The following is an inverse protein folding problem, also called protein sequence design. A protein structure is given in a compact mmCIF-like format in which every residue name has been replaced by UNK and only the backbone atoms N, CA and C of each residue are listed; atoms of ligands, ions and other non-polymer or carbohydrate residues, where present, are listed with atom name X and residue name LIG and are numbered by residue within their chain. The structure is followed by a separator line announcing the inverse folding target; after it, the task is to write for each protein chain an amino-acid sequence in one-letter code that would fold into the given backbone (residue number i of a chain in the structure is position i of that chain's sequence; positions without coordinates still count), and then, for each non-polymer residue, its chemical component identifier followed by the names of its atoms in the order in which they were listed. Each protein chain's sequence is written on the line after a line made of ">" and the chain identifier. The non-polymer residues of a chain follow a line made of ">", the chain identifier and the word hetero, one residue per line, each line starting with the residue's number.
data_IF_431661880204
#
_entry.id   IF_431661880204
#
_cell.length_a   1.000
_cell.length_b   1.000
_cell.length_c   1.000
_cell.angle_alpha   90.00
_cell.angle_beta   90.00
_cell.angle_gamma   90.00
#
_symmetry.space_group_name_H-M   'P 1'
#
loop_
_entity.id
_entity.type
_entity.pdbx_description
1 polymer ?
#
# COMPACT_ATOMS: atom_id res chain seq x y z
N UNK A 1 -36.64 37.02 -10.95
CA UNK A 1 -35.62 37.18 -9.73
C UNK A 1 -34.31 36.94 -9.99
N UNK A 2 -33.98 36.26 -11.25
CA UNK A 2 -32.55 35.72 -11.79
C UNK A 2 -31.98 36.52 -12.15
N UNK A 3 -31.74 37.88 -12.11
CA UNK A 3 -31.14 38.33 -12.67
C UNK A 3 -29.87 39.22 -11.79
N UNK A 4 -30.35 39.45 -10.59
CA UNK A 4 -29.72 40.06 -9.39
C UNK A 4 -28.35 39.16 -8.78
N UNK A 5 -27.94 37.93 -9.46
CA UNK A 5 -27.22 36.68 -8.96
C UNK A 5 -26.31 36.68 -10.09
N UNK A 6 -26.19 37.13 -11.14
CA UNK A 6 -25.87 37.04 -12.23
C UNK A 6 -24.99 38.59 -12.48
N UNK A 7 -25.52 39.69 -12.09
CA UNK A 7 -24.59 40.66 -11.72
C UNK A 7 -23.87 40.92 -10.47
N UNK A 8 -24.06 40.20 -9.70
CA UNK A 8 -23.22 40.22 -8.39
C UNK A 8 -22.22 38.99 -8.82
N UNK A 9 -22.48 38.62 -9.51
CA UNK A 9 -21.33 37.37 -9.95
C UNK A 9 -20.27 37.70 -10.84
N UNK A 10 -20.45 39.01 -12.30
CA UNK A 10 -20.15 39.75 -12.71
C UNK A 10 -19.14 40.95 -11.91
N UNK A 11 -19.84 41.26 -11.11
CA UNK A 11 -18.71 42.20 -10.24
C UNK A 11 -17.44 41.40 -8.97
N UNK A 12 -18.36 40.18 -8.97
CA UNK A 12 -16.88 39.42 -8.41
C UNK A 12 -15.78 39.45 -9.35
N UNK A 13 -16.29 38.59 -10.45
CA UNK A 13 -15.19 39.03 -11.46
C UNK A 13 -14.26 39.80 -11.75
N UNK A 14 -15.32 40.76 -11.83
CA UNK A 14 -14.32 42.45 -12.30
C UNK A 14 -13.46 42.73 -10.87
N UNK A 15 -13.54 42.21 -10.09
CA UNK A 15 -12.75 42.43 -8.93
C UNK A 15 -11.77 41.29 -8.78
N UNK A 16 -11.85 40.60 -9.06
CA UNK A 16 -11.20 39.03 -9.44
C UNK A 16 -10.01 39.71 -10.05
N UNK A 17 -10.38 40.20 -11.65
CA UNK A 17 -9.40 40.50 -12.64
C UNK A 17 -8.16 41.55 -11.96
N UNK A 18 -8.92 42.98 -11.47
CA UNK A 18 -8.41 43.96 -10.78
C UNK A 18 -7.22 43.31 -10.16
N UNK A 19 -7.88 42.39 -9.17
CA UNK A 19 -6.86 42.27 -8.22
C UNK A 19 -5.55 41.37 -9.03
N UNK A 20 -5.67 40.44 -9.53
CA UNK A 20 -4.75 39.95 -10.59
C UNK A 20 -3.85 40.92 -11.27
N UNK A 21 -4.68 41.85 -11.68
CA UNK A 21 -3.71 42.35 -12.33
C UNK A 21 -2.96 43.66 -11.90
N UNK A 22 -3.27 44.16 -10.20
CA UNK A 22 -2.59 44.99 -9.28
C UNK A 22 -1.22 44.11 -9.09
N UNK A 23 -1.67 42.80 -8.88
CA UNK A 23 -0.21 41.73 -8.41
C UNK A 23 0.86 41.11 -9.51
N UNK A 24 0.21 41.77 -10.62
CA UNK A 24 0.81 41.06 -11.82
C UNK A 24 1.86 42.35 -12.35
N UNK A 25 1.05 43.79 -11.99
CA UNK A 25 1.87 44.61 -12.17
C UNK A 25 2.89 44.96 -11.36
N UNK A 26 2.71 44.96 -9.97
CA UNK A 26 3.55 44.76 -8.47
C UNK A 26 4.54 43.69 -8.79
N UNK A 27 4.68 42.60 -8.84
CA UNK A 27 5.72 41.52 -8.43
C UNK A 27 6.06 41.49 -10.62
N UNK A 28 5.60 42.92 -11.21
CA UNK A 28 6.43 42.28 -12.57
C UNK A 28 6.58 41.42 -13.28
N UNK A 29 5.50 40.28 -13.32
CA UNK A 29 5.52 39.14 -13.82
C UNK A 29 4.69 39.26 -15.01
N UNK A 30 6.41 38.64 -15.56
CA UNK A 30 5.68 38.87 -17.45
C UNK A 30 4.38 37.37 -17.31
N UNK A 31 3.56 37.51 -17.88
CA UNK A 31 2.68 36.47 -18.30
C UNK A 31 3.22 36.45 -19.76
N UNK A 32 4.53 35.84 -19.98
CA UNK A 32 4.48 35.45 -21.34
C UNK A 32 3.95 34.26 -21.29
N UNK A 33 3.52 33.71 -22.47
CA UNK A 33 2.85 32.57 -22.78
C UNK A 33 1.62 32.33 -21.97
N UNK A 34 0.62 32.63 -22.24
CA UNK A 34 -0.89 32.06 -22.02
C UNK A 34 -1.31 30.36 -22.22
N UNK A 35 -0.24 30.18 -23.31
CA UNK A 35 -0.42 28.82 -23.98
C UNK A 35 0.22 27.63 -23.50
N UNK A 36 1.35 28.16 -22.90
CA UNK A 36 1.70 27.41 -21.91
C UNK A 36 1.58 26.74 -20.39
N UNK A 37 0.69 28.00 -19.97
CA UNK A 37 -0.12 28.10 -18.44
C UNK A 37 -1.25 27.48 -18.56
N UNK A 38 -2.36 27.17 -19.88
CA UNK A 38 -3.48 26.59 -20.13
C UNK A 38 -2.72 25.01 -20.58
N UNK A 39 -1.71 24.70 -21.48
CA UNK A 39 -1.03 23.28 -21.19
C UNK A 39 -0.60 22.65 -19.80
N UNK A 40 -0.28 23.25 -18.90
CA UNK A 40 0.37 22.74 -17.76
C UNK A 40 -1.03 22.61 -17.19
N UNK A 41 -1.94 23.53 -16.63
CA UNK A 41 -3.33 23.43 -16.09
C UNK A 41 -3.93 22.33 -16.63
N UNK A 42 -4.10 21.66 -18.01
CA UNK A 42 -4.43 20.74 -19.17
C UNK A 42 -4.02 19.09 -18.26
N UNK A 43 -2.25 19.86 -18.66
CA UNK A 43 -1.63 18.25 -18.34
C UNK A 43 -1.78 17.57 -16.57
N UNK A 44 -1.30 18.95 -15.90
CA UNK A 44 -1.94 18.70 -14.34
C UNK A 44 -3.58 18.00 -13.83
N UNK A 45 -4.68 18.42 -14.62
CA UNK A 45 -5.73 18.11 -14.50
C UNK A 45 -5.90 16.74 -15.05
N UNK A 46 -5.19 16.84 -16.38
CA UNK A 46 -5.67 14.92 -16.63
C UNK A 46 -4.70 14.20 -16.14
N UNK A 47 -3.61 14.61 -15.00
CA UNK A 47 -2.76 13.50 -14.63
C UNK A 47 -3.44 13.58 -13.22
N UNK A 48 -3.95 14.09 -12.45
CA UNK A 48 -5.31 13.89 -11.92
C UNK A 48 -6.17 12.85 -11.99
N UNK A 49 -6.75 13.39 -12.93
CA UNK A 49 -7.80 12.39 -13.77
C UNK A 49 -7.88 11.14 -13.65
N UNK A 50 -6.53 10.90 -13.91
CA UNK A 50 -5.94 9.31 -14.68
C UNK A 50 -5.44 9.17 -13.95
N UNK A 51 -4.94 9.81 -12.40
CA UNK A 51 -4.61 9.15 -10.90
C UNK A 51 -6.35 9.01 -10.60
N UNK A 52 -7.40 9.35 -10.45
CA UNK A 52 -8.13 8.71 -9.93
C UNK A 52 -9.07 8.01 -10.74
N UNK A 53 -9.28 7.86 -12.00
CA UNK A 53 -9.65 7.10 -12.60
C UNK A 53 -8.72 5.51 -12.35
N UNK A 54 -7.43 5.47 -12.74
CA UNK A 54 -6.47 4.47 -12.23
C UNK A 54 -6.95 3.93 -10.53
N UNK A 55 -6.60 4.59 -9.25
CA UNK A 55 -7.49 4.19 -8.75
C UNK A 55 -9.12 3.90 -8.56
N UNK A 56 -9.62 4.16 -9.36
CA UNK A 56 -11.03 3.83 -9.61
C UNK A 56 -11.04 2.30 -9.87
N UNK A 57 -10.93 2.58 -10.65
CA UNK A 57 -10.59 1.06 -11.64
C UNK A 57 -9.45 -0.26 -10.82
N UNK A 58 -8.50 0.54 -9.96
CA UNK A 58 -8.20 -0.57 -9.00
C UNK A 58 -9.34 -1.11 -8.34
N UNK A 59 -10.10 -0.18 -7.40
CA UNK A 59 -10.68 -0.74 -6.51
C UNK A 59 -11.99 -1.30 -6.80
N UNK A 60 -12.23 -1.11 -8.46
CA UNK A 60 -13.74 -1.90 -8.69
C UNK A 60 -13.18 -2.96 -9.54
N UNK A 61 -11.89 -2.94 -9.80
CA UNK A 61 -10.94 -4.67 -9.94
C UNK A 61 -11.22 -5.41 -8.59
N UNK A 62 -10.27 -4.70 -7.89
CA UNK A 62 -10.17 -5.41 -6.18
C UNK A 62 -11.02 -6.73 -5.92
N UNK A 63 -11.05 -7.83 -6.64
CA UNK A 63 -11.95 -8.75 -5.78
C UNK A 63 -11.26 -9.49 -5.11
N UNK A 64 -11.63 -9.77 -3.84
CA UNK A 64 -11.44 -11.00 -3.25
C UNK A 64 -10.82 -12.70 -3.43
N UNK A 65 -9.56 -12.79 -3.44
CA UNK A 65 -9.32 -14.31 -4.18
C UNK A 65 -9.07 -15.35 -3.03
N UNK A 66 -8.58 -14.57 -2.10
CA UNK A 66 -8.48 -15.97 -1.05
C UNK A 66 -8.72 -15.35 0.37
N UNK A 67 -8.87 -16.26 1.36
CA UNK A 67 -8.69 -15.94 2.85
C UNK A 67 -8.21 -17.01 3.60
N UNK A 68 -7.67 -17.03 4.21
CA UNK A 68 -6.92 -17.43 5.29
C UNK A 68 -7.52 -17.57 6.59
N UNK A 69 -7.98 -18.63 7.17
CA UNK A 69 -8.67 -18.47 8.76
C UNK A 69 -7.62 -19.41 9.40
N UNK A 70 -7.44 -19.22 10.58
CA UNK A 70 -7.07 -20.09 11.32
C UNK A 70 -6.27 -19.37 12.79
N UNK A 71 -5.56 -17.91 12.57
CA UNK A 71 -5.86 -17.11 13.73
C UNK A 71 -6.50 -17.05 14.80
N UNK A 72 -6.30 -16.91 16.18
CA UNK A 72 -7.68 -17.20 17.37
C UNK A 72 -7.84 -15.72 17.70
N UNK A 73 -6.33 -14.79 17.31
CA UNK A 73 -6.75 -13.28 18.11
C UNK A 73 -5.68 -12.89 16.65
N UNK A 74 -5.63 -11.50 16.86
CA UNK A 74 -5.56 -10.07 15.79
C UNK A 74 -4.13 -10.99 15.32
N UNK A 75 -3.98 -10.70 14.00
CA UNK A 75 -2.78 -10.46 13.23
C UNK A 75 -1.81 -9.59 13.20
N UNK A 76 -0.44 -9.78 13.56
CA UNK A 76 0.31 -7.69 13.58
C UNK A 76 1.70 -7.88 12.28
N UNK A 77 1.27 -9.31 11.94
CA UNK A 77 2.62 -9.18 11.09
C UNK A 77 2.17 -10.49 9.77
N UNK A 78 2.61 -10.07 8.46
CA UNK A 78 2.39 -10.68 7.44
C UNK A 78 3.29 -10.25 6.59
N UNK A 79 4.50 -11.39 6.23
CA UNK A 79 5.07 -11.45 5.13
C UNK A 79 4.79 -12.53 3.70
N UNK A 80 5.69 -12.08 2.66
CA UNK A 80 5.18 -13.26 1.67
C UNK A 80 6.57 -13.20 0.74
N UNK A 81 6.63 -14.81 0.09
CA UNK A 81 7.64 -15.24 -0.33
C UNK A 81 7.75 -16.08 -1.91
N UNK A 82 8.38 -16.00 -2.13
CA UNK A 82 8.30 -16.82 -3.66
C UNK A 82 9.44 -17.88 -2.77
N UNK A 83 9.20 -19.33 -2.86
CA UNK A 83 10.78 -20.32 -2.82
C UNK A 83 10.45 -21.47 -3.99
N UNK A 84 11.34 -21.96 -5.39
CA UNK A 84 10.91 -23.32 -5.61
C UNK A 84 9.53 -23.34 -6.67
N UNK A 85 8.90 -21.75 -6.92
CA UNK A 85 8.06 -21.59 -7.88
C UNK A 85 6.70 -21.63 -6.99
N UNK A 86 7.09 -22.00 -5.89
CA UNK A 86 5.51 -22.22 -4.76
C UNK A 86 5.80 -20.69 -3.64
N UNK A 87 4.29 -20.36 -3.47
CA UNK A 87 3.75 -18.99 -3.22
C UNK A 87 3.82 -19.44 -1.54
N UNK A 88 4.43 -18.52 -0.76
CA UNK A 88 3.52 -18.71 0.63
C UNK A 88 3.47 -17.57 1.17
N UNK A 89 2.76 -17.78 1.97
CA UNK A 89 2.66 -16.39 3.08
C UNK A 89 3.11 -16.89 4.78
N UNK A 90 3.50 -16.26 5.46
CA UNK A 90 3.81 -16.23 6.73
C UNK A 90 3.11 -15.19 7.92
N UNK A 91 2.54 -15.47 8.47
CA UNK A 91 1.87 -14.63 9.56
C UNK A 91 2.02 -14.82 10.96
N UNK A 92 2.00 -13.93 11.38
CA UNK A 92 2.25 -13.67 13.49
C UNK A 92 0.97 -12.77 14.44
N UNK A 93 0.83 -13.40 15.31
CA UNK A 93 -0.14 -13.17 15.50
C UNK A 93 -0.01 -12.77 17.08
N UNK A 94 -1.29 -12.02 18.19
CA UNK A 94 -1.63 -12.34 19.43
C UNK A 94 -1.95 -13.76 20.18
N UNK A 95 -2.01 -14.51 19.12
CA UNK A 95 -2.55 -15.83 19.63
C UNK A 95 -0.91 -16.80 20.03
N UNK A 96 0.16 -16.04 19.75
CA UNK A 96 1.68 -16.49 20.51
C UNK A 96 1.59 -17.35 18.86
N UNK A 97 1.01 -17.30 17.81
CA UNK A 97 1.59 -18.31 16.96
C UNK A 97 2.15 -17.66 15.41
N UNK A 98 3.03 -18.53 14.98
CA UNK A 98 3.06 -17.75 13.39
C UNK A 98 2.62 -19.26 12.62
N UNK A 99 2.23 -19.06 11.45
CA UNK A 99 0.89 -19.74 10.47
C UNK A 99 1.92 -19.60 9.51
N UNK A 100 2.49 -20.73 8.88
CA UNK A 100 2.61 -20.88 7.15
C UNK A 100 1.40 -21.29 6.25
N UNK A 101 1.62 -20.53 5.13
CA UNK A 101 0.23 -21.03 4.25
C UNK A 101 0.63 -21.18 2.87
N UNK A 102 0.34 -21.85 2.39
CA UNK A 102 0.78 -22.00 0.84
C UNK A 102 -0.83 -21.33 -0.13
N UNK A 103 -0.37 -20.56 -0.87
CA UNK A 103 -1.24 -19.56 -1.83
C UNK A 103 -1.88 -20.70 -2.65
N UNK A 104 -1.14 -21.39 -3.44
CA UNK A 104 -2.10 -22.50 -4.26
C UNK A 104 -2.91 -23.22 -4.07
N UNK A 105 -2.77 -23.92 -2.77
CA UNK A 105 -3.14 -24.52 -2.40
C UNK A 105 -4.33 -24.26 -1.06
N UNK A 106 -4.52 -22.79 -0.52
CA UNK A 106 -4.75 -22.45 0.25
C UNK A 106 -5.25 -22.94 1.54
N UNK A 107 -4.35 -23.52 1.99
CA UNK A 107 -3.84 -24.72 3.36
C UNK A 107 -2.94 -23.65 4.22
N UNK A 108 -3.37 -24.04 5.23
CA UNK A 108 -2.03 -23.91 6.57
C UNK A 108 -0.93 -24.96 6.30
N UNK A 109 0.20 -25.23 6.02
CA UNK A 109 1.15 -25.84 5.84
C UNK A 109 1.82 -26.08 7.07
N UNK A 110 1.99 -25.31 7.68
CA UNK A 110 2.67 -25.20 9.64
C UNK A 110 2.19 -24.25 10.84
N UNK A 111 2.41 -24.69 11.58
CA UNK A 111 2.15 -23.66 13.14
C UNK A 111 3.19 -23.82 14.18
N UNK A 112 4.02 -22.72 14.07
CA UNK A 112 4.80 -22.25 14.94
C UNK A 112 4.12 -21.98 16.84
N UNK A 113 4.44 -22.50 17.49
CA UNK A 113 3.53 -22.17 19.07
C UNK A 113 4.75 -22.40 19.94
N UNK A 114 5.63 -21.67 20.10
CA UNK A 114 6.88 -21.50 21.17
C UNK A 114 7.26 -20.27 21.42
N UNK A 115 6.32 -19.38 21.18
CA UNK A 115 6.57 -18.01 21.34
C UNK A 115 5.44 -17.91 23.03
N UNK A 116 5.91 -17.30 23.95
CA UNK A 116 5.69 -17.10 25.26
C UNK A 116 4.69 -15.87 24.55
N UNK A 117 5.09 -15.15 24.07
CA UNK A 117 4.15 -13.53 23.70
C UNK A 117 4.05 -13.66 22.68
N UNK A 118 3.08 -12.04 22.04
CA UNK A 118 2.86 -12.17 20.88
C UNK A 118 3.86 -11.71 20.04
N UNK A 119 3.30 -12.29 18.68
CA UNK A 119 4.36 -12.04 17.75
C UNK A 119 4.01 -10.92 16.96
N UNK A 120 4.54 -9.89 17.17
CA UNK A 120 4.57 -8.70 16.21
C UNK A 120 5.55 -8.10 15.45
N UNK A 121 6.47 -9.32 14.39
CA UNK A 121 6.89 -9.25 13.39
C UNK A 121 7.47 -10.97 13.03
N UNK A 122 7.14 -10.89 11.98
CA UNK A 122 7.44 -12.22 10.79
C UNK A 122 7.83 -11.78 9.40
N UNK A 123 9.30 -12.46 9.48
CA UNK A 123 9.43 -12.03 8.08
C UNK A 123 10.36 -13.63 7.39
N UNK A 124 10.52 -13.69 6.33
CA UNK A 124 11.42 -14.43 5.28
C UNK A 124 12.36 -14.17 5.48
N UNK A 125 13.14 -15.37 5.61
CA UNK A 125 15.24 -14.85 5.51
C UNK A 125 15.77 -15.01 3.96
N UNK A 126 15.58 -14.68 3.12
CA UNK A 126 15.84 -14.54 1.16
C UNK A 126 17.62 -15.00 1.93
N UNK A 127 18.24 -14.58 2.92
CA UNK A 127 19.70 -14.73 3.17
C UNK A 127 19.61 -16.35 3.31
N UNK A 128 19.08 -16.69 3.76
CA UNK A 128 19.26 -18.65 4.47
C UNK A 128 19.17 -19.46 3.25
N UNK A 129 17.75 -18.73 2.57
CA UNK A 129 17.14 -19.53 0.84
C UNK A 129 18.49 -19.66 -0.07
N UNK A 130 18.80 -18.06 -0.12
CA UNK A 130 19.97 -18.32 -1.29
C UNK A 130 21.09 -18.76 -1.14
N UNK A 131 21.65 -18.67 0.37
CA UNK A 131 23.38 -19.65 0.57
C UNK A 131 22.71 -20.95 1.27
N UNK A 132 21.93 -21.24 2.00
CA UNK A 132 21.61 -22.70 2.28
C UNK A 132 20.70 -23.48 1.63
N UNK A 133 19.93 -23.03 0.56
CA UNK A 133 18.63 -23.65 0.46
C UNK A 133 17.80 -24.21 1.97
N UNK A 134 17.52 -23.15 2.11
CA UNK A 134 17.04 -23.38 3.99
C UNK A 134 15.58 -22.21 3.47
N UNK A 135 14.32 -22.77 3.72
CA UNK A 135 13.42 -21.66 4.15
C UNK A 135 13.32 -21.18 5.91
N UNK A 136 13.88 -19.90 5.87
CA UNK A 136 13.79 -19.75 7.51
C UNK A 136 12.78 -18.72 7.48
N UNK A 137 12.30 -18.56 8.54
CA UNK A 137 11.45 -17.88 8.83
C UNK A 137 11.91 -16.84 10.75
N UNK A 138 12.33 -15.38 10.59
CA UNK A 138 12.20 -14.56 11.04
C UNK A 138 11.19 -13.87 12.20
N UNK A 139 11.29 -14.23 13.59
CA UNK A 139 10.25 -13.77 14.37
C UNK A 139 10.83 -13.20 15.91
N UNK A 140 9.85 -11.68 15.56
CA UNK A 140 10.11 -11.22 16.98
C UNK A 140 8.85 -11.54 18.38
N UNK A 141 9.18 -11.80 19.26
CA UNK A 141 8.19 -11.94 20.50
C UNK A 141 8.58 -11.37 21.84
N UNK A 142 8.52 -10.19 22.33
CA UNK A 142 8.75 -9.35 23.54
C UNK A 142 9.67 -9.31 23.32
N UNK A 143 10.95 -9.79 23.85
CA UNK A 143 12.69 -9.62 23.57
C UNK A 143 13.30 -10.83 23.19
N UNK A 144 12.60 -11.55 22.17
CA UNK A 144 13.43 -12.79 21.74
C UNK A 144 12.80 -12.69 20.33
N UNK A 145 14.06 -12.89 19.32
CA UNK A 145 13.93 -13.48 17.98
C UNK A 145 14.41 -14.54 17.70
N UNK A 146 13.08 -15.54 17.28
CA UNK A 146 13.51 -16.83 16.62
C UNK A 146 13.46 -16.90 15.37
N UNK A 147 14.57 -17.92 14.96
CA UNK A 147 14.20 -18.88 13.60
C UNK A 147 13.85 -19.46 13.77
N UNK A 148 12.88 -19.73 12.23
CA UNK A 148 12.24 -21.07 12.13
C UNK A 148 12.48 -21.62 10.91
N UNK A 149 12.94 -22.91 10.78
CA UNK A 149 12.61 -23.48 9.65
C UNK A 149 11.69 -24.33 9.48
N UNK A 150 11.18 -24.03 8.14
CA UNK A 150 9.38 -24.60 8.10
C UNK A 150 9.56 -25.32 6.22
N UNK A 151 10.42 -25.80 6.11
CA UNK A 151 11.16 -26.78 4.69
C UNK A 151 11.57 -28.10 5.08
N UNK A 152 12.41 -27.59 6.39
CA UNK A 152 13.13 -29.48 6.76
C UNK A 152 12.14 -30.52 7.56
N UNK A 153 11.69 -30.92 6.80
CA UNK A 153 11.09 -32.90 6.59
C UNK A 153 12.93 -33.14 6.30
N UNK A 154 13.24 -33.17 6.96
CA UNK A 154 14.89 -34.34 7.05
C UNK A 154 14.12 -35.53 7.93
N UNK A 155 13.33 -36.15 6.83
CA UNK A 155 12.95 -37.51 6.57
C UNK A 155 14.39 -38.01 6.37
N UNK A 156 14.91 -38.55 7.48
CA UNK A 156 16.31 -39.90 7.52
C UNK A 156 15.85 -40.51 8.74
#
# INVERSE_FOLDING_TARGET
>A
MKTLGNEKQKSKEEEIHLIIQYWVRTLNIKLGWIYDFEKLVVNYVMFFITIIFIFDTFCSLSKLLNTFIGHTNRIYSIDYSTFDNNQFICSGSDDKTIRVWNIETNQQIQSFNKHSGSVYCVKFSPYHYYNYHQSVICSSSNNIIQFWDFKNNQQF
#
